data_IF_866880134445
#
_entry.id   IF_866880134445
#
_cell.length_a   1.000
_cell.length_b   1.000
_cell.length_c   1.000
_cell.angle_alpha   90.00
_cell.angle_beta   90.00
_cell.angle_gamma   90.00
#
_symmetry.space_group_name_H-M   'P 1'
#
loop_
_entity.id
_entity.type
_entity.pdbx_description
1 polymer ?
#
# COMPACT_ATOMS: atom_id res chain seq x y z
N UNK A 1 20.90 1.33 -9.01
CA UNK A 1 21.07 0.79 -7.56
C UNK A 1 19.72 0.94 -6.95
N UNK A 2 18.79 1.80 -7.34
CA UNK A 2 17.93 2.05 -6.20
C UNK A 2 16.72 0.67 -6.43
N UNK A 3 16.75 0.30 -7.49
CA UNK A 3 16.02 -1.15 -7.89
C UNK A 3 16.68 -2.24 -6.80
N UNK A 4 17.47 -2.22 -6.50
CA UNK A 4 18.06 -3.00 -5.58
C UNK A 4 17.74 -2.65 -4.25
N UNK A 5 17.59 -1.64 -3.78
CA UNK A 5 17.31 -0.76 -2.90
C UNK A 5 15.70 -1.53 -3.07
N UNK A 6 15.20 -0.61 -3.22
CA UNK A 6 13.55 -1.01 -3.67
C UNK A 6 13.11 -2.69 -3.32
N UNK A 7 13.81 -3.22 -4.14
CA UNK A 7 13.77 -5.12 -3.33
C UNK A 7 14.75 -5.35 -1.78
N UNK A 8 15.33 -4.79 -1.70
CA UNK A 8 15.85 -5.05 -0.36
C UNK A 8 15.09 -4.49 1.12
N UNK A 9 14.70 -3.23 0.61
CA UNK A 9 13.42 -2.84 1.61
C UNK A 9 12.20 -3.60 1.58
N UNK A 10 11.81 -4.18 0.23
CA UNK A 10 10.72 -4.75 0.00
C UNK A 10 10.85 -6.36 1.31
N UNK A 11 12.35 -6.81 0.67
CA UNK A 11 12.43 -8.22 1.38
C UNK A 11 12.58 -7.82 2.93
N UNK A 12 12.92 -6.74 3.48
CA UNK A 12 13.05 -6.13 5.18
C UNK A 12 11.83 -6.45 5.25
N UNK A 13 10.92 -5.29 5.07
CA UNK A 13 9.15 -5.18 5.34
C UNK A 13 8.95 -6.55 5.65
N UNK A 14 9.07 -7.73 4.75
CA UNK A 14 7.85 -8.80 4.55
C UNK A 14 8.80 -9.72 6.05
N UNK A 15 10.08 -9.33 6.16
CA UNK A 15 10.27 -10.28 7.26
C UNK A 15 10.73 -9.61 8.65
N UNK A 16 10.52 -8.00 8.55
CA UNK A 16 10.31 -7.79 9.82
C UNK A 16 8.85 -8.10 10.25
N UNK A 17 7.82 -8.17 9.09
CA UNK A 17 6.23 -8.60 9.45
C UNK A 17 6.19 -9.72 10.02
N UNK A 18 6.68 -10.58 9.34
CA UNK A 18 7.00 -12.09 9.34
C UNK A 18 7.87 -12.30 10.75
N UNK A 19 8.48 -11.54 11.36
CA UNK A 19 9.28 -11.89 12.61
C UNK A 19 8.48 -11.38 13.51
N UNK A 20 8.25 -10.19 13.51
CA UNK A 20 7.33 -9.76 14.39
C UNK A 20 6.16 -10.59 14.88
N UNK A 21 5.17 -10.73 13.81
CA UNK A 21 3.91 -11.57 14.26
C UNK A 21 4.63 -12.65 14.80
N UNK A 22 5.51 -13.33 14.66
CA UNK A 22 6.35 -14.85 15.09
C UNK A 22 6.34 -14.35 16.30
N UNK A 23 7.41 -13.65 16.77
CA UNK A 23 7.74 -12.96 17.96
C UNK A 23 6.33 -12.91 18.58
N UNK A 24 5.69 -12.28 18.70
CA UNK A 24 3.55 -12.25 19.01
C UNK A 24 3.28 -12.97 19.19
N UNK A 25 3.55 -14.28 18.56
CA UNK A 25 2.15 -15.22 18.47
C UNK A 25 2.86 -16.71 18.67
N UNK A 26 4.31 -16.70 18.36
CA UNK A 26 5.12 -17.99 18.62
C UNK A 26 5.56 -18.14 19.95
N UNK A 27 6.76 -16.77 20.27
CA UNK A 27 6.93 -17.00 21.38
C UNK A 27 6.38 -15.76 22.47
N UNK A 28 5.37 -15.55 22.36
CA UNK A 28 4.70 -14.47 23.13
C UNK A 28 5.13 -13.38 23.58
N UNK A 29 6.09 -13.14 23.28
CA UNK A 29 6.76 -11.76 23.09
C UNK A 29 6.11 -10.33 22.03
N UNK A 30 4.86 -10.03 23.22
CA UNK A 30 3.83 -8.64 22.48
C UNK A 30 4.84 -7.63 22.35
N UNK A 31 6.18 -7.07 23.46
CA UNK A 31 6.56 -5.75 23.22
C UNK A 31 7.61 -6.21 21.83
N UNK A 32 8.41 -7.20 22.00
CA UNK A 32 9.35 -7.34 20.69
C UNK A 32 8.52 -7.86 19.26
N UNK A 33 7.33 -7.91 19.17
CA UNK A 33 6.54 -8.56 18.21
C UNK A 33 6.09 -6.76 17.80
N UNK A 34 5.58 -6.25 18.81
CA UNK A 34 5.13 -4.36 18.45
C UNK A 34 6.31 -3.67 18.08
N UNK A 35 7.76 -4.05 18.27
CA UNK A 35 8.45 -3.13 17.76
C UNK A 35 8.94 -3.75 16.81
N UNK A 36 8.92 -4.92 16.68
CA UNK A 36 9.23 -5.57 15.16
C UNK A 36 8.13 -5.08 14.26
N UNK A 37 7.08 -4.66 14.29
CA UNK A 37 6.24 -4.38 13.51
C UNK A 37 6.18 -2.82 13.35
N UNK A 38 6.72 -1.93 14.34
CA UNK A 38 6.97 -0.36 14.62
C UNK A 38 7.98 -0.43 13.28
N UNK A 39 9.13 -1.02 13.15
CA UNK A 39 10.37 -0.80 12.14
C UNK A 39 9.81 -0.78 10.41
N UNK A 40 8.70 -1.39 10.49
CA UNK A 40 8.23 -1.32 8.88
C UNK A 40 8.10 -0.08 8.32
N UNK A 41 7.20 0.70 8.82
CA UNK A 41 7.22 2.51 8.59
C UNK A 41 8.22 2.74 8.80
N UNK A 42 9.45 2.57 9.70
CA UNK A 42 10.75 3.05 9.46
C UNK A 42 11.36 2.75 8.36
N UNK A 43 11.62 1.49 7.73
CA UNK A 43 11.56 1.07 6.63
C UNK A 43 11.48 2.01 5.32
N UNK A 44 10.30 2.07 5.43
CA UNK A 44 9.68 2.84 4.08
C UNK A 44 10.10 4.33 4.14
N UNK A 45 10.08 4.91 5.80
CA UNK A 45 10.85 6.19 5.39
C UNK A 45 12.05 6.31 5.39
N UNK A 46 12.95 5.11 5.30
CA UNK A 46 13.99 5.67 5.17
C UNK A 46 14.27 5.33 3.60
N UNK A 47 14.14 4.75 2.51
CA UNK A 47 13.04 4.01 1.54
C UNK A 47 13.01 5.35 0.90
N UNK A 48 11.98 6.42 1.36
CA UNK A 48 11.78 7.81 0.92
C UNK A 48 12.73 8.44 1.34
N UNK A 49 13.73 8.20 2.05
CA UNK A 49 14.69 9.12 2.11
C UNK A 49 15.93 8.60 0.88
N UNK A 50 16.04 7.70 1.07
CA UNK A 50 17.15 7.62 0.01
C UNK A 50 16.76 7.90 -1.20
N UNK A 51 15.62 7.49 -1.69
CA UNK A 51 14.98 8.18 -2.47
C UNK A 51 14.61 9.84 -3.68
N UNK A 52 14.91 10.12 -2.66
CA UNK A 52 14.68 11.80 -2.54
C UNK A 52 16.31 12.50 -2.65
N UNK A 53 17.36 11.77 -1.57
CA UNK A 53 18.88 11.96 -1.58
C UNK A 53 19.86 11.37 -2.90
N UNK A 54 19.11 10.38 -3.76
CA UNK A 54 19.36 9.79 -4.81
C UNK A 54 19.32 10.84 -5.93
N UNK A 55 17.64 10.95 -5.96
CA UNK A 55 17.20 12.06 -7.01
C UNK A 55 18.44 13.54 -7.03
N UNK A 56 18.62 13.85 -5.76
CA UNK A 56 19.20 15.02 -5.66
C UNK A 56 20.57 14.98 -5.70
N UNK A 57 21.38 13.66 -5.91
CA UNK A 57 22.45 13.27 -5.93
C UNK A 57 22.58 13.15 -7.96
N UNK A 58 21.80 13.14 -8.57
CA UNK A 58 21.31 13.77 -10.20
C UNK A 58 21.32 12.57 -10.74
N UNK A 59 21.08 11.33 -10.17
CA UNK A 59 20.14 10.18 -10.19
C UNK A 59 18.72 10.75 -11.60
N UNK A 60 18.71 10.31 -12.79
CA UNK A 60 17.62 10.07 -13.54
C UNK A 60 16.19 9.91 -12.87
N UNK A 61 15.12 10.60 -12.95
CA UNK A 61 13.95 10.10 -12.61
C UNK A 61 12.96 9.30 -13.15
N UNK A 62 13.52 8.40 -13.28
CA UNK A 62 12.81 6.99 -14.58
C UNK A 62 11.85 6.33 -13.70
N UNK A 63 11.23 4.87 -14.16
CA UNK A 63 10.26 4.37 -14.43
C UNK A 63 9.78 3.73 -13.09
N UNK A 64 11.92 3.36 -12.43
CA UNK A 64 12.03 2.59 -10.98
C UNK A 64 11.64 3.75 -9.84
N UNK A 65 11.61 4.81 -10.01
CA UNK A 65 10.84 6.08 -9.14
C UNK A 65 9.98 6.54 -9.27
N UNK A 66 9.60 6.39 -10.07
CA UNK A 66 8.25 6.54 -9.83
C UNK A 66 7.15 5.05 -9.11
N UNK A 67 7.76 4.24 -9.79
CA UNK A 67 7.05 2.75 -9.38
C UNK A 67 7.25 2.75 -7.24
N UNK A 68 8.33 3.04 -7.24
CA UNK A 68 9.27 3.79 -5.57
C UNK A 68 8.03 4.30 -5.26
N UNK A 69 7.45 5.43 -5.47
CA UNK A 69 6.74 6.42 -5.22
C UNK A 69 4.96 5.80 -5.23
N UNK A 70 5.02 5.41 -6.07
CA UNK A 70 3.31 4.40 -6.18
C UNK A 70 3.36 3.42 -4.91
N UNK A 71 4.44 2.68 -4.56
CA UNK A 71 4.56 1.54 -4.17
C UNK A 71 4.48 2.49 -2.17
N UNK A 72 5.07 3.21 -2.18
CA UNK A 72 4.93 4.07 -0.57
C UNK A 72 3.76 4.69 -0.47
N UNK A 73 3.49 5.22 -1.60
CA UNK A 73 1.33 5.57 -1.31
C UNK A 73 0.90 4.37 -0.99
N UNK A 74 0.87 3.07 -1.80
CA UNK A 74 -0.10 1.90 -1.54
C UNK A 74 -0.01 1.62 0.28
N UNK A 75 1.80 1.06 0.71
CA UNK A 75 2.10 0.94 1.73
C UNK A 75 1.63 1.87 2.91
N UNK A 76 1.52 3.67 2.80
CA UNK A 76 1.28 4.32 3.43
C UNK A 76 -0.90 4.28 3.62
N UNK A 77 -0.84 3.77 2.48
CA UNK A 77 -2.70 3.82 2.61
C UNK A 77 -3.37 2.86 2.88
N UNK A 78 -2.55 1.92 2.74
CA UNK A 78 -2.99 0.12 2.98
C UNK A 78 -2.17 -0.48 4.19
N UNK A 79 -1.56 0.11 4.37
CA UNK A 79 -0.56 -0.85 5.57
C UNK A 79 -1.05 -0.98 6.74
N UNK A 80 -1.86 -0.25 7.62
CA UNK A 80 -2.40 -0.68 8.81
C UNK A 80 -3.52 -1.81 8.39
N UNK A 81 -4.28 -1.81 7.31
CA UNK A 81 -5.15 -2.73 7.45
C UNK A 81 -4.35 -3.88 6.71
N UNK A 82 -3.23 -3.90 5.95
CA UNK A 82 -2.31 -4.78 5.75
C UNK A 82 -1.52 -5.64 7.35
N UNK A 83 -1.27 -5.20 7.97
CA UNK A 83 -0.45 -5.22 9.29
C UNK A 83 -2.00 -6.33 10.05
N UNK A 84 -3.32 -5.41 9.96
CA UNK A 84 -4.66 -5.64 10.96
C UNK A 84 -4.80 -7.40 10.16
N UNK A 85 -4.84 -7.27 9.07
CA UNK A 85 -5.01 -8.52 8.33
C UNK A 85 -4.20 -9.64 8.12
N UNK A 86 -2.69 -9.41 8.56
CA UNK A 86 -1.70 -10.34 8.91
C UNK A 86 -2.13 -11.25 10.40
N UNK A 87 -1.93 -9.77 11.35
CA UNK A 87 -2.41 -10.27 12.67
C UNK A 87 -3.73 -11.22 13.17
N UNK A 88 -5.16 -10.93 12.26
CA UNK A 88 -6.08 -11.78 12.09
C UNK A 88 -5.76 -13.01 12.06
N UNK A 89 -5.13 -13.02 10.89
CA UNK A 89 -4.97 -14.22 10.20
C UNK A 89 -3.64 -15.23 11.14
N UNK A 90 -2.64 -14.57 11.90
CA UNK A 90 -1.94 -15.17 12.79
C UNK A 90 -2.60 -15.80 13.88
N UNK A 91 -3.85 -14.64 14.43
CA UNK A 91 -4.23 -14.81 15.85
C UNK A 91 -5.23 -16.53 15.26
N UNK A 92 -5.92 -16.45 14.08
CA UNK A 92 -6.35 -17.79 13.94
C UNK A 92 -5.96 -18.84 13.96
N UNK A 93 -4.42 -18.90 13.37
CA UNK A 93 -3.76 -20.43 12.57
C UNK A 93 -2.48 -20.20 14.41
N UNK A 94 -2.16 -19.62 15.09
CA UNK A 94 -1.15 -19.59 16.00
C UNK A 94 -1.73 -19.77 17.61
N UNK A 95 -2.96 -18.57 17.83
CA UNK A 95 -3.52 -18.62 18.78
C UNK A 95 -4.87 -18.67 19.38
N UNK A 96 -5.41 -19.45 18.34
CA UNK A 96 -6.93 -20.00 18.43
C UNK A 96 -7.91 -18.95 18.26
N UNK A 97 -7.57 -17.67 17.48
CA UNK A 97 -8.50 -16.64 17.42
C UNK A 97 -9.84 -16.69 16.58
N UNK A 98 -10.64 -15.80 16.54
CA UNK A 98 -11.63 -16.21 15.75
C UNK A 98 -11.34 -16.34 14.35
N UNK A 99 -12.41 -16.62 13.40
CA UNK A 99 -12.04 -17.01 11.73
C UNK A 99 -11.91 -15.54 11.45
N UNK A 100 -11.15 -15.11 10.17
CA UNK A 100 -11.72 -14.09 9.79
C UNK A 100 -12.43 -13.55 9.19
N UNK A 101 -12.85 -12.26 9.38
CA UNK A 101 -14.40 -11.84 8.78
C UNK A 101 -14.33 -12.28 7.07
N UNK A 102 -15.27 -12.80 6.54
CA UNK A 102 -15.53 -12.80 5.31
C UNK A 102 -15.81 -11.14 4.39
N UNK A 103 -15.56 -10.97 3.62
CA UNK A 103 -15.87 -9.62 3.00
C UNK A 103 -17.05 -9.72 2.76
N UNK A 104 -17.57 -8.60 3.02
CA UNK A 104 -19.23 -9.31 2.35
C UNK A 104 -19.65 -9.05 1.15
N UNK A 105 -20.34 -10.37 0.68
CA UNK A 105 -20.22 -10.35 -1.37
C UNK A 105 -21.44 -9.69 -1.66
N UNK A 106 -22.56 -9.17 -0.71
CA UNK A 106 -23.82 -8.93 -1.31
C UNK A 106 -24.60 -7.17 -0.69
N UNK A 107 -25.81 -6.82 -1.22
CA UNK A 107 -26.37 -5.85 -0.54
C UNK A 107 -25.37 -4.38 -0.07
N UNK A 108 -26.07 -3.48 0.99
CA UNK A 108 -25.36 -2.41 0.78
C UNK A 108 -24.23 -2.42 1.59
N UNK A 109 -23.63 -3.57 2.73
CA UNK A 109 -22.20 -3.81 3.28
C UNK A 109 -21.53 -4.15 2.17
N UNK A 110 -21.90 -4.36 0.99
CA UNK A 110 -20.59 -4.69 -0.33
C UNK A 110 -20.56 -3.69 -0.37
N UNK A 111 -21.28 -2.90 -1.29
CA UNK A 111 -20.85 -1.16 -1.53
C UNK A 111 -20.64 -0.70 -0.69
N UNK A 112 -20.35 -0.47 0.66
CA UNK A 112 -19.46 0.38 1.77
C UNK A 112 -18.33 0.01 1.52
N UNK A 113 -18.36 -1.51 1.19
CA UNK A 113 -16.50 -2.05 1.61
C UNK A 113 -15.93 -1.37 0.55
N UNK A 114 -16.86 -1.59 -0.81
CA UNK A 114 -15.96 -0.94 -2.24
C UNK A 114 -15.47 0.42 -1.96
N UNK A 115 -16.66 1.19 -1.72
CA UNK A 115 -15.99 2.80 -1.23
C UNK A 115 -15.01 2.95 -0.49
N UNK A 116 -14.63 2.05 0.62
CA UNK A 116 -14.02 2.59 1.74
C UNK A 116 -12.25 2.01 0.84
N UNK A 117 -12.49 0.74 0.27
CA UNK A 117 -11.20 0.23 -0.73
C UNK A 117 -10.93 1.73 -1.62
N UNK A 118 -12.21 2.03 -2.47
CA UNK A 118 -11.59 3.39 -3.76
C UNK A 118 -10.83 4.65 -2.77
N UNK A 119 -11.66 5.03 -1.52
CA UNK A 119 -11.02 5.52 -0.64
C UNK A 119 -9.96 5.77 0.08
N UNK A 120 -9.21 4.75 0.19
CA UNK A 120 -7.91 3.63 0.78
C UNK A 120 -7.17 4.09 -0.68
N UNK A 121 -7.43 3.29 -2.29
CA UNK A 121 -6.72 4.00 -2.82
C UNK A 121 -6.41 5.33 -3.46
N UNK A 122 -7.87 6.30 -3.71
CA UNK A 122 -7.65 7.50 -3.46
C UNK A 122 -6.43 8.30 -2.78
N UNK A 123 -6.71 7.56 -1.46
CA UNK A 123 -5.48 7.98 -0.76
C UNK A 123 -3.70 8.16 -0.80
N UNK A 124 -4.04 6.58 -1.51
CA UNK A 124 -2.66 6.04 -2.01
C UNK A 124 -1.87 6.56 -3.27
N UNK A 125 -2.91 6.68 -4.18
CA UNK A 125 -2.65 7.70 -5.43
C UNK A 125 -2.46 9.23 -4.92
N UNK A 126 -3.48 9.88 -3.56
CA UNK A 126 -2.76 11.33 -3.24
C UNK A 126 -1.23 11.63 -2.89
N UNK A 127 -1.10 10.26 -2.31
CA UNK A 127 0.19 10.21 -1.35
C UNK A 127 1.48 10.19 -2.73
N UNK A 128 1.15 9.61 -3.39
CA UNK A 128 1.99 8.53 -4.53
C UNK A 128 2.27 9.53 -5.43
N UNK A 129 0.88 10.48 -5.80
CA UNK A 129 1.17 12.01 -6.79
C UNK A 129 2.11 12.80 -6.04
N UNK A 130 1.60 13.42 -4.69
CA UNK A 130 2.29 14.27 -4.44
C UNK A 130 3.98 13.83 -4.39
N UNK A 131 4.51 13.06 -3.94
CA UNK A 131 5.95 12.43 -3.87
C UNK A 131 6.29 12.17 -5.45
N UNK A 132 5.36 11.92 -6.52
CA UNK A 132 5.76 12.10 -8.02
C UNK A 132 6.41 13.68 -8.28
N UNK A 133 5.21 14.39 -8.00
CA UNK A 133 5.06 15.68 -8.25
C UNK A 133 6.27 16.33 -7.34
N UNK A 134 6.39 15.88 -5.83
CA UNK A 134 7.35 16.57 -5.31
C UNK A 134 9.11 16.19 -6.18
N UNK A 135 9.18 14.83 -7.03
CA UNK A 135 9.98 14.41 -7.21
C UNK A 135 10.54 15.59 -9.03
N UNK A 136 9.04 15.78 -9.59
CA UNK A 136 9.12 16.81 -10.79
C UNK A 136 9.77 17.80 -10.37
N UNK A 137 9.32 18.83 -9.33
CA UNK A 137 9.44 19.69 -8.66
C UNK A 137 10.91 19.76 -7.96
N UNK A 138 11.86 19.34 -7.13
CA UNK A 138 13.20 18.96 -7.12
C UNK A 138 14.36 19.00 -8.29
N UNK A 139 13.27 18.03 -9.48
CA UNK A 139 14.77 17.85 -10.48
C UNK A 139 14.43 18.63 -11.64
N UNK A 140 13.53 19.59 -11.58
CA UNK A 140 13.67 20.96 -12.33
C UNK A 140 13.91 20.86 -13.85
N UNK A 141 13.70 19.35 -14.61
CA UNK A 141 14.39 19.03 -15.76
C UNK A 141 13.03 18.40 -16.40
N UNK A 142 12.52 18.64 -17.59
CA UNK A 142 10.90 18.25 -18.13
C UNK A 142 10.95 16.81 -18.76
N UNK A 143 12.64 16.83 -19.58
CA UNK A 143 12.96 15.70 -20.19
C UNK A 143 12.89 14.39 -19.30
N UNK A 144 13.63 14.99 -18.06
CA UNK A 144 14.02 13.75 -16.85
C UNK A 144 13.06 13.01 -16.61
N UNK A 145 11.97 13.87 -16.27
CA UNK A 145 10.71 13.60 -15.53
C UNK A 145 9.25 13.31 -16.34
N UNK A 146 9.06 12.89 -17.36
CA UNK A 146 7.84 12.58 -18.86
C UNK A 146 7.74 11.35 -18.45
N UNK A 147 8.38 10.14 -17.91
CA UNK A 147 8.39 9.06 -17.51
C UNK A 147 7.24 9.17 -16.16
N UNK A 148 7.58 9.67 -15.50
CA UNK A 148 6.78 10.40 -13.93
C UNK A 148 5.60 10.69 -14.10
N UNK A 149 5.32 11.84 -15.20
CA UNK A 149 4.23 12.29 -15.85
C UNK A 149 3.21 11.18 -16.45
N UNK A 150 4.37 10.44 -17.32
CA UNK A 150 2.88 9.16 -17.85
C UNK A 150 2.67 8.13 -16.64
N UNK A 151 3.47 7.39 -15.95
CA UNK A 151 3.00 6.89 -15.07
C UNK A 151 1.64 7.73 -13.90
N UNK A 152 2.24 8.59 -13.64
CA UNK A 152 0.99 9.28 -13.08
C UNK A 152 -0.38 9.65 -13.66
N UNK A 153 -0.15 9.88 -14.44
CA UNK A 153 -1.78 9.91 -15.66
C UNK A 153 -1.89 8.38 -16.25
N UNK A 154 -1.03 7.28 -16.27
CA UNK A 154 -1.92 5.93 -16.16
C UNK A 154 -2.59 5.55 -14.46
N UNK A 155 -1.80 6.00 -13.44
CA UNK A 155 -2.38 5.42 -12.63
C UNK A 155 -3.92 6.28 -11.86
N UNK A 156 -3.44 7.66 -12.55
CA UNK A 156 -4.98 8.04 -12.10
C UNK A 156 -6.29 7.76 -13.55
N UNK A 157 -5.64 7.03 -14.47
CA UNK A 157 -6.86 6.65 -15.46
C UNK A 157 -7.35 5.41 -14.55
N UNK A 158 -6.69 4.57 -13.74
CA UNK A 158 -6.84 3.24 -13.26
C UNK A 158 -7.86 3.47 -12.15
N UNK A 159 -7.32 4.73 -10.96
CA UNK A 159 -8.47 5.00 -10.45
C UNK A 159 -9.47 5.53 -10.51
N UNK A 160 -9.89 6.34 -12.05
CA UNK A 160 -11.11 6.70 -12.56
C UNK A 160 -11.79 5.33 -12.69
N UNK A 161 -11.43 4.43 -13.83
CA UNK A 161 -11.93 3.29 -13.88
C UNK A 161 -12.71 2.56 -12.38
N UNK A 162 -11.53 2.25 -11.36
CA UNK A 162 -12.20 1.81 -9.78
C UNK A 162 -12.94 2.63 -9.60
N UNK A 163 -13.02 3.98 -9.55
CA UNK A 163 -14.08 5.08 -8.95
C UNK A 163 -15.43 4.24 -9.85
N UNK A 164 -15.53 4.42 -10.84
CA UNK A 164 -16.91 4.10 -11.70
C UNK A 164 -17.36 2.50 -11.15
N UNK A 165 -16.44 1.52 -10.93
CA UNK A 165 -17.07 0.34 -10.27
C UNK A 165 -16.87 0.10 -9.08
N UNK A 166 -16.75 0.92 -8.27
CA UNK A 166 -16.80 0.82 -6.82
C UNK A 166 -18.12 1.76 -7.10
N UNK A 167 -18.59 2.80 -7.25
CA UNK A 167 -19.37 3.82 -6.92
C UNK A 167 -20.87 3.07 -8.09
N UNK A 168 -20.27 2.50 -9.22
CA UNK A 168 -21.27 1.65 -9.56
C UNK A 168 -21.95 0.32 -9.03
N UNK A 169 -21.19 -0.17 -8.16
CA UNK A 169 -21.98 -1.03 -6.67
C UNK A 169 -22.77 -0.37 -6.12
N UNK A 170 -23.12 0.82 -5.52
CA UNK A 170 -23.70 1.38 -5.09
C UNK A 170 -24.73 2.04 -5.51
N UNK A 171 -24.84 2.45 -7.14
CA UNK A 171 -26.38 2.56 -7.68
C UNK A 171 -26.82 1.48 -8.00
N UNK A 172 -26.43 0.08 -8.75
CA UNK A 172 -26.74 -1.01 -8.55
C UNK A 172 -26.09 -2.18 -7.69
N UNK A 173 -26.91 -2.11 -6.62
CA UNK A 173 -26.21 -3.29 -5.19
C UNK A 173 -26.15 -4.48 -6.01
N UNK A 174 -25.33 -4.99 -5.72
CA UNK A 174 -25.42 -6.76 -6.18
C UNK A 174 -26.04 -7.40 -5.59
N UNK A 175 -27.48 -7.67 -6.44
CA UNK A 175 -28.45 -9.06 -5.51
C UNK A 175 -27.72 -9.81 -5.24
N UNK A 176 -27.94 -10.56 -4.11
CA UNK A 176 -27.02 -12.11 -3.73
C UNK A 176 -28.17 -13.11 -4.30
N UNK A 177 -27.46 -13.85 -4.91
CA UNK A 177 -28.41 -15.06 -5.39
C UNK A 177 -29.09 -15.59 -4.23
N UNK A 178 -30.51 -15.37 -4.21
CA UNK A 178 -31.74 -16.17 -4.02
C UNK A 178 -30.82 -17.61 -3.70
N UNK A 179 -30.60 -18.41 -2.57
CA UNK A 179 -30.42 -19.64 -2.21
C UNK A 179 -31.97 -20.28 -2.32
N UNK A 180 -32.80 -20.16 -3.26
CA UNK A 180 -33.72 -21.33 -3.26
C UNK A 180 -34.03 -22.59 -2.84
#
# INVERSE_FOLDING_TARGET
MIAALIVGCEIAFWLFIVAGLACRYLFKMRKTGALLLLCTPVIDLALLAATVVDLRNGAEAGTAHGVAAIYIGVSIAFGHRMIRWADERFAYRFAGGPPPAKKPKHGREHARAERVGWLHHLLAWAIGCAVLYGMVWLTGDADRTDSLVKLARLWSLVLGIDFLISFSYTLWPRKGKETA
#
